data_IF_383191675798
#
_entry.id   IF_383191675798
#
_cell.length_a   1.000
_cell.length_b   1.000
_cell.length_c   1.000
_cell.angle_alpha   90.00
_cell.angle_beta   90.00
_cell.angle_gamma   90.00
#
_symmetry.space_group_name_H-M   'P 1'
#
loop_
_entity.id
_entity.type
_entity.pdbx_description
1 polymer ?
#
# COMPACT_ATOMS: atom_id res chain seq x y z
N UNK A 1 4.74 -5.70 -26.24
CA UNK A 1 3.36 -5.64 -25.26
C UNK A 1 4.66 -4.85 -23.98
N UNK A 2 4.37 -3.52 -23.71
CA UNK A 2 4.92 -3.00 -22.33
C UNK A 2 4.05 -4.15 -21.53
N UNK A 3 4.74 -5.00 -20.63
CA UNK A 3 4.15 -5.26 -19.41
C UNK A 3 4.02 -3.82 -18.30
N UNK A 4 2.93 -3.74 -18.02
CA UNK A 4 2.48 -2.60 -16.60
C UNK A 4 3.11 -2.95 -15.35
N UNK A 5 4.51 -2.88 -15.72
CA UNK A 5 5.41 -3.02 -14.14
C UNK A 5 4.31 -2.15 -13.12
N UNK A 6 4.68 -2.51 -11.88
CA UNK A 6 4.23 -1.48 -10.80
C UNK A 6 5.30 -1.82 -9.52
N UNK A 7 5.82 -0.73 -9.28
CA UNK A 7 6.83 -0.81 -8.04
C UNK A 7 6.08 -0.66 -6.58
N UNK A 8 5.91 -1.50 -5.75
CA UNK A 8 5.87 -1.40 -4.58
C UNK A 8 6.99 -0.87 -3.11
N UNK A 9 6.85 0.65 -2.96
CA UNK A 9 7.63 0.77 -2.19
C UNK A 9 7.79 0.82 -0.56
N UNK A 10 7.73 0.16 0.42
CA UNK A 10 7.78 -0.31 1.69
C UNK A 10 8.65 0.08 2.43
N UNK A 11 8.11 1.28 3.44
CA UNK A 11 8.67 1.47 4.33
C UNK A 11 8.59 1.36 5.96
N UNK A 12 9.16 0.73 6.80
CA UNK A 12 9.14 -0.08 8.21
C UNK A 12 9.51 0.85 9.21
N UNK A 13 8.58 2.12 9.55
CA UNK A 13 8.98 2.69 10.81
C UNK A 13 9.16 1.75 12.04
N UNK A 14 8.88 3.11 12.77
CA UNK A 14 8.90 2.67 14.60
C UNK A 14 7.56 2.71 14.92
N UNK A 15 6.23 3.44 14.44
CA UNK A 15 5.19 3.21 14.83
C UNK A 15 4.44 2.56 13.93
N UNK A 16 4.98 2.56 12.45
CA UNK A 16 4.05 2.31 11.41
C UNK A 16 4.65 1.82 10.44
N UNK A 17 3.94 0.49 9.81
CA UNK A 17 4.32 0.05 8.20
C UNK A 17 3.43 1.49 6.91
N UNK A 18 4.40 1.81 6.71
CA UNK A 18 3.87 2.60 5.08
C UNK A 18 4.00 2.02 3.46
N UNK A 19 3.14 1.76 2.82
CA UNK A 19 3.02 1.59 1.80
C UNK A 19 2.84 1.92 0.39
N UNK A 20 3.40 2.39 -0.53
CA UNK A 20 3.21 2.72 -1.69
C UNK A 20 3.27 2.57 -3.14
N UNK A 21 2.38 2.35 -4.31
CA UNK A 21 2.22 1.82 -5.21
C UNK A 21 2.67 2.95 -6.37
N UNK A 22 3.70 2.72 -7.21
CA UNK A 22 4.28 3.15 -8.25
C UNK A 22 4.27 2.67 -9.90
N UNK A 23 4.07 3.20 -11.09
CA UNK A 23 3.67 3.77 -12.32
C UNK A 23 5.62 3.32 -12.51
N UNK A 24 6.48 2.39 -13.25
CA UNK A 24 7.87 2.57 -13.39
C UNK A 24 8.24 3.90 -13.73
N UNK A 25 7.43 4.97 -14.40
CA UNK A 25 7.40 6.20 -14.47
C UNK A 25 7.65 7.41 -12.86
N UNK A 26 7.62 6.48 -11.94
CA UNK A 26 7.67 7.04 -10.45
C UNK A 26 6.18 8.02 -10.15
N UNK A 27 5.27 7.67 -10.61
CA UNK A 27 4.10 8.02 -10.70
C UNK A 27 2.98 7.25 -9.42
N UNK A 28 2.97 7.93 -8.56
CA UNK A 28 1.64 7.53 -7.61
C UNK A 28 0.58 6.65 -7.86
N UNK A 29 0.20 6.01 -7.77
CA UNK A 29 -1.00 5.36 -7.76
C UNK A 29 -2.27 4.60 -6.49
N UNK A 30 -1.54 4.43 -5.76
CA UNK A 30 -1.69 4.21 -4.22
C UNK A 30 -1.02 4.19 -2.97
N UNK A 31 -1.39 4.80 -2.20
CA UNK A 31 -0.36 3.83 -0.76
C UNK A 31 -1.93 4.07 0.61
N UNK A 32 -0.90 3.44 1.61
CA UNK A 32 -1.54 2.88 2.60
C UNK A 32 -0.73 3.04 3.82
N UNK A 33 -1.01 3.39 5.10
CA UNK A 33 -0.22 3.04 6.10
C UNK A 33 -1.13 2.00 6.99
N UNK A 34 0.12 1.25 7.91
CA UNK A 34 -0.78 1.25 9.36
C UNK A 34 -0.34 1.34 10.47
N UNK A 35 -0.21 1.47 11.27
CA UNK A 35 0.22 1.63 12.88
C UNK A 35 -0.04 0.78 13.56
N UNK A 36 1.53 0.52 14.38
CA UNK A 36 1.60 -0.12 15.88
C UNK A 36 1.67 0.22 17.01
N UNK A 37 1.53 -0.36 17.68
CA UNK A 37 2.34 -0.03 19.23
C UNK A 37 3.90 0.44 19.39
N UNK A 38 4.49 1.47 20.04
CA UNK A 38 5.63 0.88 21.02
C UNK A 38 5.58 0.52 22.30
N UNK A 39 6.09 -0.65 22.59
CA UNK A 39 6.00 -1.68 24.29
C UNK A 39 6.82 -0.89 25.00
N UNK A 40 6.56 -0.44 25.93
CA UNK A 40 7.42 0.47 27.03
C UNK A 40 7.29 -0.60 28.33
N UNK A 41 7.90 -1.73 28.79
CA UNK A 41 7.45 -1.92 30.04
C UNK A 41 8.06 -1.14 31.12
N UNK A 42 9.12 -0.66 30.84
CA UNK A 42 9.85 -0.03 31.69
C UNK A 42 10.38 1.66 31.46
N UNK A 43 10.62 2.68 32.61
CA UNK A 43 10.97 3.91 31.69
C UNK A 43 12.03 3.83 31.23
N UNK A 44 12.17 4.90 29.91
CA UNK A 44 13.56 4.61 28.84
C UNK A 44 13.70 3.24 28.22
N UNK A 45 12.75 2.59 27.60
CA UNK A 45 12.52 1.30 27.21
C UNK A 45 11.59 1.42 25.82
N UNK A 46 12.29 0.98 24.64
CA UNK A 46 11.43 0.68 23.62
C UNK A 46 11.35 -0.50 23.18
N UNK A 47 10.03 -1.49 23.18
CA UNK A 47 10.19 -2.25 22.38
C UNK A 47 9.34 -2.67 21.29
N UNK A 48 9.68 -3.68 20.62
CA UNK A 48 8.77 -3.40 19.21
C UNK A 48 8.42 -5.43 19.08
N UNK A 49 7.08 -5.79 19.03
CA UNK A 49 7.08 -6.93 18.79
C UNK A 49 6.62 -7.12 17.13
N UNK A 50 7.56 -8.12 16.73
CA UNK A 50 7.95 -8.54 15.28
C UNK A 50 6.82 -9.05 14.52
N UNK A 51 6.01 -9.68 15.37
CA UNK A 51 4.93 -10.19 14.23
C UNK A 51 3.74 -9.15 14.42
N UNK A 52 3.29 -8.40 15.41
CA UNK A 52 3.09 -7.08 15.48
C UNK A 52 3.25 -6.13 13.63
N UNK A 53 4.75 -5.82 13.86
CA UNK A 53 5.27 -5.37 12.85
C UNK A 53 5.18 -6.16 10.97
N UNK A 54 5.21 -7.34 11.43
CA UNK A 54 5.21 -8.34 9.81
C UNK A 54 3.77 -8.13 9.48
N UNK A 55 2.52 -8.30 10.90
CA UNK A 55 1.16 -8.37 10.35
C UNK A 55 0.76 -6.89 9.35
N UNK A 56 1.11 -5.70 10.48
CA UNK A 56 1.29 -4.42 9.40
C UNK A 56 1.41 -4.75 8.10
N UNK A 57 2.63 -5.14 8.29
CA UNK A 57 3.12 -4.80 6.56
C UNK A 57 2.28 -5.70 5.79
N UNK A 58 1.95 -6.94 5.91
CA UNK A 58 1.30 -7.95 4.83
C UNK A 58 0.17 -7.40 4.86
N UNK A 59 -0.95 -6.47 5.87
CA UNK A 59 -2.07 -5.81 5.39
C UNK A 59 -1.56 -4.79 5.06
N UNK A 60 -0.64 -3.80 4.95
CA UNK A 60 -0.58 -2.57 4.15
C UNK A 60 -0.53 -3.04 2.66
N UNK A 61 -0.01 -4.24 2.43
CA UNK A 61 0.91 -4.79 1.11
C UNK A 61 -0.88 -4.99 0.48
N UNK A 62 -1.63 -6.30 1.07
CA UNK A 62 -2.94 -5.89 1.03
C UNK A 62 -3.90 -5.35 0.34
N UNK A 63 -3.74 -4.22 0.99
CA UNK A 63 -5.13 -3.23 1.26
C UNK A 63 -4.27 -2.54 0.18
N UNK A 64 -3.03 -2.14 -0.18
CA UNK A 64 -2.49 -1.03 -1.58
C UNK A 64 -2.73 -1.77 -2.89
N UNK A 65 -2.81 -3.25 -3.09
CA UNK A 65 -2.84 -4.07 -3.48
C UNK A 65 -4.49 -4.08 -4.38
N UNK A 66 -5.19 -3.89 -3.40
CA UNK A 66 -6.40 -4.01 -3.64
C UNK A 66 -7.08 -2.27 -4.21
N UNK A 67 -6.60 -1.56 -3.56
CA UNK A 67 -6.94 -0.36 -4.52
C UNK A 67 -6.44 -0.46 -5.69
N UNK A 68 -5.21 -0.58 -5.86
CA UNK A 68 -4.83 -0.80 -7.39
C UNK A 68 -5.88 -1.08 -7.99
N UNK A 69 -6.46 -2.56 -7.99
CA UNK A 69 -6.98 -3.41 -8.52
C UNK A 69 -8.74 -2.43 -8.64
N UNK A 70 -9.09 -1.57 -7.54
CA UNK A 70 -10.21 -1.31 -7.63
C UNK A 70 -10.02 0.41 -8.82
N UNK A 71 -9.18 0.78 -8.78
CA UNK A 71 -8.94 2.12 -9.61
C UNK A 71 -8.42 1.82 -11.13
N UNK A 72 -8.36 0.13 -11.01
CA UNK A 72 -7.77 -0.04 -12.92
C UNK A 72 -8.97 -0.54 -13.12
N UNK A 73 -10.38 -1.13 -12.11
CA UNK A 73 -11.98 -1.40 -12.31
C UNK A 73 -12.85 -0.29 -13.05
N UNK A 74 -12.65 0.74 -12.40
CA UNK A 74 -13.25 1.78 -12.30
C UNK A 74 -12.51 2.72 -13.75
N UNK A 75 -11.42 2.91 -13.58
CA UNK A 75 -10.79 2.98 -15.29
C UNK A 75 -11.35 2.51 -16.18
N UNK A 76 -11.12 0.90 -16.64
CA UNK A 76 -11.54 -0.01 -17.76
C UNK A 76 -12.98 0.88 -17.54
N UNK A 77 -14.03 0.65 -16.47
CA UNK A 77 -15.66 0.89 -16.59
C UNK A 77 -15.75 2.47 -17.22
N UNK A 78 -15.08 3.18 -16.75
CA UNK A 78 -15.18 4.86 -17.50
C UNK A 78 -15.03 4.81 -18.57
N UNK A 79 -13.88 4.17 -19.16
CA UNK A 79 -13.66 4.16 -20.43
C UNK A 79 -14.91 3.13 -21.50
N UNK A 80 -15.01 2.07 -20.87
CA UNK A 80 -16.19 1.19 -21.55
C UNK A 80 -17.54 1.65 -21.82
N UNK A 81 -17.75 3.19 -20.87
CA UNK A 81 -18.92 3.96 -20.93
C UNK A 81 -18.65 5.14 -21.81
N UNK A 82 -18.00 5.28 -21.84
CA UNK A 82 -17.66 6.37 -23.02
C UNK A 82 -17.28 5.65 -24.18
N UNK A 83 -16.67 4.62 -24.64
CA UNK A 83 -17.27 3.73 -26.11
C UNK A 83 -18.04 3.63 -26.36
N UNK A 84 -19.68 3.37 -25.46
CA UNK A 84 -20.49 2.65 -26.00
C UNK A 84 -21.80 3.79 -25.87
N UNK A 85 -21.30 5.17 -26.05
CA UNK A 85 -21.85 6.49 -25.90
C UNK A 85 -21.89 6.86 -27.10
N UNK A 86 -21.16 6.62 -28.26
CA UNK A 86 -21.30 6.89 -29.60
C UNK A 86 -21.84 5.63 -30.38
#
# INVERSE_FOLDING_TARGET
METRGRVIGIDIGTTSAKMVVFTEKGKVIASHAIDYPIIQPNVGWAEQDPDVICAAVYKSVSVSVEKVMYYQKIFLQSVLVQLCTH
#
